data_IF_802983059141
#
_entry.id   IF_802983059141
#
_cell.length_a   1.000
_cell.length_b   1.000
_cell.length_c   1.000
_cell.angle_alpha   90.00
_cell.angle_beta   90.00
_cell.angle_gamma   90.00
#
_symmetry.space_group_name_H-M   'P 1'
#
loop_
_entity.id
_entity.type
_entity.pdbx_description
1 polymer ?
#
# COMPACT_ATOMS: atom_id res chain seq x y z
N UNK A 1 -5.85 -16.23 5.71
CA UNK A 1 -4.92 -17.40 5.95
C UNK A 1 -5.10 -19.14 5.17
N UNK A 2 -4.38 -19.52 4.73
CA UNK A 2 -4.56 -20.75 4.34
C UNK A 2 -5.36 -21.71 5.40
N UNK A 3 -6.04 -22.41 4.77
CA UNK A 3 -6.62 -24.10 5.95
C UNK A 3 -5.43 -24.93 6.05
N UNK A 4 -4.33 -25.11 5.19
CA UNK A 4 -3.57 -26.08 5.48
C UNK A 4 -2.44 -25.60 6.69
N UNK A 5 -2.44 -26.35 7.69
CA UNK A 5 -1.54 -26.26 8.85
C UNK A 5 -0.47 -25.22 9.02
N UNK A 6 0.74 -26.02 8.12
CA UNK A 6 1.95 -25.59 7.69
C UNK A 6 2.24 -24.00 7.41
N UNK A 7 0.92 -23.59 6.43
CA UNK A 7 1.07 -22.63 5.36
C UNK A 7 0.00 -21.81 5.74
N UNK A 8 -0.82 -21.98 7.27
CA UNK A 8 -1.14 -21.08 7.89
C UNK A 8 -0.33 -20.31 9.07
N UNK A 9 0.82 -21.24 9.35
CA UNK A 9 1.90 -20.80 10.42
C UNK A 9 2.31 -19.45 9.20
N UNK A 10 2.96 -19.88 8.37
CA UNK A 10 3.43 -19.12 7.27
C UNK A 10 2.95 -18.07 7.21
N UNK A 11 1.63 -17.75 6.42
CA UNK A 11 0.84 -16.75 6.20
C UNK A 11 0.47 -16.06 7.27
N UNK A 12 0.52 -16.40 8.33
CA UNK A 12 0.37 -15.66 10.11
C UNK A 12 1.60 -14.59 10.14
N UNK A 13 2.52 -15.33 10.10
CA UNK A 13 4.01 -14.86 10.54
C UNK A 13 4.33 -14.35 9.09
N UNK A 14 3.85 -14.05 8.03
CA UNK A 14 4.14 -13.02 6.81
C UNK A 14 3.33 -11.68 7.20
N UNK A 15 2.40 -11.75 8.06
CA UNK A 15 1.50 -10.94 7.97
C UNK A 15 2.01 -10.02 9.56
N UNK A 16 2.40 -11.00 10.36
CA UNK A 16 3.15 -10.15 11.65
C UNK A 16 4.48 -9.10 11.26
N UNK A 17 5.19 -9.80 10.34
CA UNK A 17 6.51 -9.25 9.89
C UNK A 17 6.09 -7.85 9.29
N UNK A 18 5.20 -8.18 9.03
CA UNK A 18 4.20 -6.81 7.81
C UNK A 18 3.79 -5.45 9.18
N UNK A 19 3.48 -6.23 10.00
CA UNK A 19 2.67 -5.52 11.12
C UNK A 19 3.98 -4.89 11.98
N UNK A 20 4.72 -5.39 12.36
CA UNK A 20 6.01 -5.41 13.07
C UNK A 20 7.38 -5.75 12.20
N UNK A 21 7.68 -4.66 11.81
CA UNK A 21 8.75 -4.81 10.94
C UNK A 21 10.39 -5.14 11.58
N UNK A 22 10.55 -4.25 12.18
CA UNK A 22 11.73 -4.24 13.35
C UNK A 22 11.97 -5.60 13.36
N UNK A 23 13.47 -5.66 13.54
CA UNK A 23 14.36 -6.94 14.04
C UNK A 23 15.24 -7.02 15.18
N UNK A 24 14.59 -6.62 16.15
CA UNK A 24 14.56 -6.14 17.54
C UNK A 24 14.34 -7.35 18.53
N UNK A 25 14.80 -7.50 19.63
CA UNK A 25 14.43 -8.03 20.45
C UNK A 25 13.29 -8.26 20.46
N UNK A 26 12.53 -7.11 21.23
CA UNK A 26 10.82 -6.89 21.93
C UNK A 26 10.48 -7.10 20.41
N UNK A 27 10.42 -6.45 19.47
CA UNK A 27 9.52 -6.66 18.29
C UNK A 27 9.79 -8.82 17.76
N UNK A 28 10.58 -9.01 17.70
CA UNK A 28 10.88 -10.63 17.50
C UNK A 28 9.64 -11.25 18.71
N UNK A 29 9.72 -10.93 19.91
CA UNK A 29 9.25 -11.87 21.18
C UNK A 29 7.56 -11.25 20.90
N UNK A 30 7.27 -9.79 20.61
CA UNK A 30 5.62 -9.57 20.36
C UNK A 30 5.65 -9.81 18.94
N UNK A 31 5.73 -10.00 17.92
CA UNK A 31 5.46 -11.13 16.85
C UNK A 31 5.11 -12.85 17.15
N UNK A 32 5.70 -13.35 18.07
CA UNK A 32 5.72 -14.78 18.65
C UNK A 32 4.39 -14.72 19.17
N UNK A 33 4.29 -13.59 20.27
CA UNK A 33 3.08 -13.49 20.66
C UNK A 33 1.76 -13.73 20.05
N UNK A 34 2.05 -12.71 18.97
CA UNK A 34 1.17 -12.59 18.04
C UNK A 34 0.73 -13.58 16.97
N UNK A 35 1.85 -14.05 16.78
CA UNK A 35 1.39 -15.30 15.74
C UNK A 35 0.53 -16.61 16.95
N UNK A 36 1.48 -17.10 18.54
CA UNK A 36 0.31 -17.68 19.17
C UNK A 36 -1.02 -17.31 19.39
N UNK A 37 -1.52 -15.82 19.45
CA UNK A 37 -2.85 -15.43 19.46
C UNK A 37 -3.84 -15.51 18.49
N UNK A 38 -3.15 -15.22 17.38
CA UNK A 38 -3.79 -15.08 15.71
C UNK A 38 -4.15 -16.65 15.69
N UNK A 39 -3.42 -17.79 15.49
CA UNK A 39 -3.59 -19.40 15.51
C UNK A 39 -4.64 -19.33 16.99
N UNK A 40 -5.00 -19.42 17.84
CA UNK A 40 -5.87 -19.75 18.87
C UNK A 40 -6.92 -19.05 18.14
N UNK A 41 -6.97 -18.02 18.24
CA UNK A 41 -8.36 -17.01 17.28
C UNK A 41 -8.86 -18.08 16.38
N UNK A 42 -7.98 -18.00 15.43
CA UNK A 42 -8.56 -19.05 14.15
C UNK A 42 -8.76 -20.15 14.35
N UNK A 43 -8.78 -21.09 15.73
CA UNK A 43 -8.84 -22.33 15.62
C UNK A 43 -10.44 -22.15 16.67
N UNK A 44 -10.48 -21.11 17.52
CA UNK A 44 -11.92 -20.55 18.28
C UNK A 44 -13.15 -20.07 17.38
N UNK A 45 -14.16 -21.47 17.37
CA UNK A 45 -14.95 -20.99 16.24
C UNK A 45 -16.23 -19.76 16.74
N UNK A 46 -15.91 -19.61 18.16
CA UNK A 46 -16.93 -18.30 18.74
C UNK A 46 -16.37 -17.10 18.68
N UNK A 47 -14.67 -17.14 18.12
CA UNK A 47 -14.19 -15.85 18.21
C UNK A 47 -13.94 -15.01 16.91
N UNK A 48 -14.21 -13.99 17.06
CA UNK A 48 -13.77 -12.85 15.43
C UNK A 48 -12.27 -12.84 15.45
N UNK A 49 -12.37 -13.76 13.90
CA UNK A 49 -10.64 -13.90 13.53
C UNK A 49 -10.36 -12.53 12.94
N UNK A 50 -9.85 -11.57 13.35
CA UNK A 50 -10.04 -9.76 12.89
C UNK A 50 -8.13 -9.26 14.17
N UNK A 51 -7.82 -8.80 13.45
CA UNK A 51 -7.08 -7.70 14.46
C UNK A 51 -7.48 -6.96 15.57
N UNK A 52 -8.57 -6.42 15.48
CA UNK A 52 -9.25 -5.74 16.82
C UNK A 52 -9.38 -6.77 17.36
N UNK A 53 -10.19 -8.63 17.63
CA UNK A 53 -10.07 -9.29 18.67
C UNK A 53 -8.74 -9.72 19.13
N UNK A 54 -7.82 -9.82 18.11
CA UNK A 54 -6.38 -10.06 18.96
C UNK A 54 -6.09 -8.70 20.44
N UNK A 55 -6.25 -7.61 19.40
CA UNK A 55 -6.39 -6.40 20.54
C UNK A 55 -6.97 -6.07 21.96
N UNK A 56 -8.13 -6.99 21.68
CA UNK A 56 -9.53 -7.40 22.71
C UNK A 56 -8.80 -8.33 23.83
N UNK A 57 -8.29 -9.44 22.99
CA UNK A 57 -7.69 -10.23 23.70
C UNK A 57 -6.58 -9.85 24.18
N UNK A 58 -5.63 -9.09 24.25
CA UNK A 58 -4.66 -8.31 24.45
C UNK A 58 -4.24 -7.53 25.67
N UNK A 59 -5.78 -6.90 25.90
CA UNK A 59 -5.91 -5.61 26.36
C UNK A 59 -7.07 -6.11 27.40
N UNK A 60 -7.27 -7.36 27.56
CA UNK A 60 -8.61 -7.93 28.94
C UNK A 60 -7.33 -7.56 30.10
N UNK A 61 -8.55 -7.81 31.11
CA UNK A 61 -8.10 -7.10 32.60
C UNK A 61 -6.61 -7.98 32.93
N UNK A 62 -6.72 -9.55 33.22
CA UNK A 62 -5.95 -10.70 33.24
C UNK A 62 -5.73 -11.41 31.78
N UNK A 63 -5.11 -11.50 31.25
CA UNK A 63 -4.62 -11.64 29.67
C UNK A 63 -3.71 -12.93 29.83
N UNK A 64 -3.13 -12.95 31.40
CA UNK A 64 -1.60 -14.03 31.59
C UNK A 64 -2.64 -15.24 31.93
N UNK A 65 -3.92 -15.17 32.84
CA UNK A 65 -4.80 -16.07 33.17
C UNK A 65 -5.39 -16.60 32.05
N UNK A 66 -5.77 -15.39 31.50
CA UNK A 66 -6.83 -15.79 30.31
C UNK A 66 -6.22 -16.57 29.01
N UNK A 67 -5.12 -16.52 29.05
CA UNK A 67 -3.93 -17.36 27.84
C UNK A 67 -3.82 -18.35 28.42
N UNK A 68 -3.35 -18.59 29.71
CA UNK A 68 -3.06 -19.81 30.65
C UNK A 68 -4.39 -20.79 30.55
N UNK A 69 -5.49 -20.54 30.86
CA UNK A 69 -6.73 -20.87 30.53
C UNK A 69 -7.06 -21.57 29.58
N UNK A 70 -6.60 -20.78 28.35
CA UNK A 70 -6.50 -20.87 26.64
C UNK A 70 -5.56 -22.06 26.68
N UNK A 71 -4.65 -22.44 27.19
CA UNK A 71 -3.52 -23.71 26.98
C UNK A 71 -4.40 -24.83 27.80
N UNK A 72 -4.78 -24.66 28.79
CA UNK A 72 -5.82 -25.74 29.57
C UNK A 72 -7.05 -26.15 28.86
N UNK A 73 -7.98 -25.14 28.54
CA UNK A 73 -8.92 -25.85 27.32
C UNK A 73 -9.23 -25.79 25.86
N UNK A 74 -8.24 -25.51 25.28
CA UNK A 74 -7.81 -25.33 23.88
C UNK A 74 -6.70 -25.86 23.28
N UNK A 75 -5.82 -26.41 24.16
CA UNK A 75 -4.32 -27.12 23.82
C UNK A 75 -4.25 -27.90 23.05
N UNK A 76 -5.39 -28.90 23.10
CA UNK A 76 -5.71 -30.18 22.12
C UNK A 76 -5.76 -29.69 20.95
N UNK A 77 -6.99 -28.66 20.73
CA UNK A 77 -7.28 -28.45 19.56
C UNK A 77 -6.41 -27.24 18.88
N UNK A 78 -5.96 -26.07 19.33
CA UNK A 78 -5.00 -25.18 18.86
C UNK A 78 -3.62 -25.87 18.29
N UNK A 79 -3.07 -25.09 17.35
CA UNK A 79 -2.02 -25.68 16.44
C UNK A 79 -0.92 -25.84 17.41
N UNK A 80 0.26 -26.72 17.10
CA UNK A 80 1.19 -26.90 18.07
C UNK A 80 1.75 -25.66 18.01
N UNK A 81 2.16 -24.76 17.25
CA UNK A 81 2.78 -23.63 17.46
C UNK A 81 2.22 -22.59 17.99
N UNK A 82 0.43 -22.14 17.90
CA UNK A 82 -0.13 -21.73 18.84
C UNK A 82 0.32 -21.79 20.78
N UNK A 83 0.34 -23.23 20.50
CA UNK A 83 0.58 -23.61 21.96
C UNK A 83 1.81 -23.47 22.42
N UNK A 84 2.83 -23.57 21.57
CA UNK A 84 4.03 -23.00 22.04
C UNK A 84 4.48 -21.76 22.19
N UNK A 85 4.14 -20.73 21.43
CA UNK A 85 4.22 -19.53 21.42
C UNK A 85 3.63 -19.09 22.77
N UNK A 86 2.31 -18.98 23.05
CA UNK A 86 1.43 -18.85 24.55
C UNK A 86 2.34 -19.30 25.76
N UNK A 87 2.81 -20.54 25.52
CA UNK A 87 3.26 -21.05 27.13
C UNK A 87 4.72 -20.17 27.14
N UNK A 88 5.60 -20.03 25.67
CA UNK A 88 6.83 -19.52 26.03
C UNK A 88 6.82 -18.05 26.42
N UNK A 89 6.02 -17.52 26.34
CA UNK A 89 5.01 -16.10 26.87
C UNK A 89 4.96 -16.22 28.45
N UNK A 90 4.00 -17.12 28.49
CA UNK A 90 3.74 -17.53 29.98
C UNK A 90 4.88 -17.80 30.92
N UNK A 91 5.73 -18.63 30.63
CA UNK A 91 6.96 -19.09 31.44
C UNK A 91 8.11 -17.73 31.65
N UNK A 92 7.72 -16.34 30.80
CA UNK A 92 8.86 -15.13 30.97
C UNK A 92 8.61 -14.32 32.51
N UNK A 93 9.58 -13.79 32.56
CA UNK A 93 8.96 -12.93 34.55
C UNK A 93 7.94 -11.73 33.68
N UNK A 94 7.69 -11.67 34.74
CA UNK A 94 6.18 -10.22 34.60
C UNK A 94 6.90 -8.96 33.89
N UNK A 95 8.00 -8.51 34.26
CA UNK A 95 8.69 -7.54 33.63
C UNK A 95 8.96 -7.64 31.91
N UNK A 96 9.41 -9.03 31.48
CA UNK A 96 9.43 -9.21 30.34
C UNK A 96 8.28 -9.31 29.54
N UNK A 97 7.46 -10.38 30.32
CA UNK A 97 5.79 -10.09 29.88
C UNK A 97 5.56 -8.93 29.45
N UNK A 98 5.53 -7.68 30.08
CA UNK A 98 4.78 -6.53 30.19
C UNK A 98 5.38 -5.74 29.06
N UNK A 99 6.75 -5.78 28.99
CA UNK A 99 7.61 -5.22 27.45
C UNK A 99 6.94 -5.84 26.26
N UNK A 100 6.60 -7.41 26.24
CA UNK A 100 6.34 -7.73 25.31
C UNK A 100 4.69 -7.44 24.73
N UNK A 101 3.91 -7.09 25.86
CA UNK A 101 2.34 -6.90 25.65
C UNK A 101 2.14 -5.57 24.96
N UNK A 102 3.52 -4.20 25.80
CA UNK A 102 3.52 -2.96 25.30
C UNK A 102 3.52 -2.89 23.79
N UNK A 103 4.57 -3.59 23.19
CA UNK A 103 5.43 -3.88 22.40
C UNK A 103 4.34 -4.36 21.18
N UNK A 104 3.86 -5.00 21.58
CA UNK A 104 2.51 -5.84 20.81
C UNK A 104 0.87 -4.72 20.40
N UNK A 105 1.08 -4.39 21.97
CA UNK A 105 -0.38 -3.37 21.69
C UNK A 105 -0.01 -1.58 20.94
N UNK A 106 1.04 -1.49 20.89
CA UNK A 106 1.56 -0.52 20.17
C UNK A 106 1.83 -0.67 18.81
N UNK A 107 2.06 -1.73 18.16
CA UNK A 107 1.74 -2.02 17.04
C UNK A 107 0.77 -2.51 16.67
N UNK A 108 -0.31 -2.51 17.00
CA UNK A 108 -1.96 -3.27 16.69
C UNK A 108 -2.96 -1.89 17.02
N UNK A 109 -2.26 -0.74 17.80
CA UNK A 109 -3.00 0.45 18.21
C UNK A 109 -4.15 1.26 17.06
N UNK A 110 -3.88 0.70 16.19
CA UNK A 110 -4.76 1.39 14.68
C UNK A 110 -6.21 0.53 14.70
N UNK A 111 -5.92 -0.79 15.51
CA UNK A 111 -7.44 -1.29 15.56
C UNK A 111 -7.85 -1.34 16.78
N UNK A 112 -7.49 -0.60 17.53
CA UNK A 112 -8.52 -0.34 18.96
C UNK A 112 -9.43 0.82 18.34
N UNK A 113 -9.44 1.78 17.54
CA UNK A 113 -10.21 1.98 16.88
C UNK A 113 -11.60 1.44 16.15
N UNK A 114 -12.79 1.64 17.15
CA UNK A 114 -14.13 0.55 16.41
C UNK A 114 -14.39 0.68 14.71
N UNK A 115 -14.05 2.09 14.29
CA UNK A 115 -14.51 2.42 12.73
C UNK A 115 -13.38 1.14 11.73
N UNK A 116 -11.74 1.54 12.17
CA UNK A 116 -11.23 0.68 12.12
C UNK A 116 -11.34 -1.30 12.15
N UNK A 117 -11.05 -1.34 12.77
CA UNK A 117 -11.78 -2.34 13.47
C UNK A 117 -12.65 -2.77 12.54
N UNK A 118 -14.14 -2.68 12.71
CA UNK A 118 -15.59 -3.06 12.01
C UNK A 118 -14.88 -2.87 10.42
N UNK A 119 -14.48 -1.59 9.55
CA UNK A 119 -14.26 -1.78 8.83
C UNK A 119 -13.15 -3.19 7.91
N UNK A 120 -12.37 -3.71 9.10
CA UNK A 120 -11.39 -4.57 8.79
C UNK A 120 -11.59 -6.63 9.40
N UNK A 121 -12.90 -6.51 9.92
CA UNK A 121 -13.41 -7.16 10.94
C UNK A 121 -13.71 -9.11 9.95
N UNK A 122 -14.35 -7.92 8.77
CA UNK A 122 -14.78 -9.05 7.93
C UNK A 122 -14.25 -8.49 6.17
N UNK A 123 -14.29 -9.66 5.32
CA UNK A 123 -13.95 -9.39 3.82
C UNK A 123 -15.25 -9.90 3.15
N UNK A 124 -15.59 -8.75 2.18
CA UNK A 124 -17.01 -9.25 0.92
C UNK A 124 -16.41 -9.72 0.04
N UNK A 125 -14.64 -9.35 -0.25
CA UNK A 125 -14.26 -9.80 -2.02
C UNK A 125 -12.74 -11.00 -1.35
N UNK A 126 -12.38 -11.35 -2.35
CA UNK A 126 -11.04 -12.23 -2.25
C UNK A 126 -10.22 -11.64 -3.36
N UNK A 127 -8.72 -11.38 -3.06
CA UNK A 127 -7.96 -10.81 -4.49
C UNK A 127 -7.52 -11.72 -4.73
N UNK A 128 -7.40 -13.25 -4.37
CA UNK A 128 -6.88 -14.31 -5.19
C UNK A 128 -7.90 -14.78 -6.67
N UNK A 129 -9.36 -13.83 -6.80
CA UNK A 129 -10.01 -13.99 -7.91
C UNK A 129 -9.92 -12.82 -8.70
N UNK A 130 -8.95 -11.88 -8.49
CA UNK A 130 -9.14 -10.83 -8.99
C UNK A 130 -8.31 -10.70 -10.41
N UNK A 131 -7.49 -12.25 -10.60
CA UNK A 131 -7.56 -12.86 -11.96
C UNK A 131 -8.38 -13.70 -13.00
N UNK A 132 -9.15 -13.81 -12.29
CA UNK A 132 -10.47 -14.91 -12.34
C UNK A 132 -11.57 -14.00 -12.98
N UNK A 133 -12.30 -13.32 -12.34
CA UNK A 133 -13.44 -12.00 -12.27
C UNK A 133 -13.06 -10.81 -12.18
N UNK A 134 -13.22 -9.77 -13.08
CA UNK A 134 -12.96 -8.40 -13.18
C UNK A 134 -13.10 -7.97 -12.06
N UNK A 135 -12.53 -7.01 -11.36
CA UNK A 135 -12.55 -6.77 -9.88
C UNK A 135 -12.21 -5.14 -9.81
N UNK A 136 -12.87 -4.24 -9.31
CA UNK A 136 -12.17 -3.05 -9.03
C UNK A 136 -12.32 -2.74 -7.36
N UNK A 137 -10.96 -2.78 -7.14
CA UNK A 137 -11.23 -1.79 -5.56
C UNK A 137 -10.59 -0.69 -5.16
N UNK A 138 -11.39 0.44 -4.99
CA UNK A 138 -11.35 1.60 -4.80
C UNK A 138 -10.80 1.73 -3.43
N UNK A 139 -9.42 2.42 -3.10
CA UNK A 139 -8.99 2.45 -1.62
C UNK A 139 -9.16 4.42 -2.11
N UNK A 140 -9.37 4.80 -0.40
CA UNK A 140 -10.00 6.71 -0.48
C UNK A 140 -9.48 6.91 1.00
N UNK A 141 -8.44 7.25 1.08
CA UNK A 141 -8.01 8.20 2.43
C UNK A 141 -8.32 10.07 2.02
N UNK A 142 -8.88 10.26 3.45
CA UNK A 142 -8.66 11.37 3.44
C UNK A 142 -7.48 12.35 4.03
N UNK A 143 -6.94 13.45 3.54
CA UNK A 143 -5.92 13.77 3.82
C UNK A 143 -5.52 13.85 5.21
N UNK A 144 -6.07 14.00 6.29
CA UNK A 144 -5.59 13.84 7.69
C UNK A 144 -5.71 12.31 8.12
N UNK A 145 -5.71 11.51 7.60
CA UNK A 145 -5.83 10.08 7.63
C UNK A 145 -4.72 9.69 7.01
N UNK A 146 -4.44 9.74 5.95
CA UNK A 146 -2.78 9.43 5.10
C UNK A 146 -1.48 8.34 6.00
N UNK A 147 -0.99 9.61 6.80
CA UNK A 147 -0.40 9.27 7.48
C UNK A 147 -0.57 8.19 8.56
N UNK A 148 -1.61 8.20 9.69
CA UNK A 148 -2.69 7.34 10.49
C UNK A 148 -2.63 5.85 9.89
N UNK A 149 -3.17 5.85 8.89
CA UNK A 149 -3.35 4.93 7.96
C UNK A 149 -2.51 4.12 7.19
N UNK A 150 -1.41 4.46 7.41
CA UNK A 150 -0.24 4.43 6.68
C UNK A 150 0.47 2.78 6.75
N UNK A 151 0.89 2.49 8.20
CA UNK A 151 0.61 1.03 8.56
C UNK A 151 -0.62 -0.16 8.12
N UNK A 152 -1.42 0.53 7.97
CA UNK A 152 -3.08 -0.36 7.21
C UNK A 152 -3.34 -0.30 5.99
N UNK A 153 -2.59 0.15 5.45
CA UNK A 153 -2.59 0.36 3.59
C UNK A 153 -0.99 -0.22 3.47
N UNK A 154 0.00 -0.12 4.15
CA UNK A 154 0.84 -1.08 4.26
C UNK A 154 0.73 -3.00 3.97
N UNK A 155 -0.07 -3.29 5.22
CA UNK A 155 -0.13 -4.45 5.57
C UNK A 155 -1.59 -4.72 3.70
N UNK A 156 -2.20 -3.84 3.88
CA UNK A 156 -3.51 -4.28 2.85
C UNK A 156 -2.66 -4.46 1.19
N UNK A 157 -2.13 -3.47 0.59
CA UNK A 157 -1.12 -3.76 -0.65
C UNK A 157 0.12 -5.23 -0.64
N UNK A 158 1.07 -4.80 0.65
CA UNK A 158 1.63 -6.15 0.70
C UNK A 158 1.22 -7.59 0.70
N UNK A 159 0.13 -7.71 1.22
CA UNK A 159 -0.59 -8.83 1.53
C UNK A 159 -1.26 -8.76 -0.31
N UNK A 160 -2.05 -7.83 -0.35
CA UNK A 160 -2.82 -8.43 -1.57
C UNK A 160 -1.22 -8.65 -3.02
N UNK A 161 0.09 -8.01 -3.04
CA UNK A 161 0.84 -8.91 -3.60
C UNK A 161 1.53 -9.91 -3.46
N UNK A 162 1.58 -10.14 -2.25
CA UNK A 162 2.07 -11.49 -2.01
C UNK A 162 0.91 -12.58 -2.83
N UNK A 163 -0.37 -12.38 -2.61
CA UNK A 163 -1.75 -13.43 -2.69
C UNK A 163 -1.35 -13.23 -4.50
N UNK A 164 -1.44 -12.09 -5.04
CA UNK A 164 -0.97 -12.36 -6.63
C UNK A 164 0.04 -12.94 -7.12
N UNK A 165 1.26 -12.94 -6.24
CA UNK A 165 2.31 -13.37 -6.37
C UNK A 165 2.87 -15.22 -5.85
N UNK A 166 1.81 -15.84 -5.67
CA UNK A 166 2.01 -17.07 -5.14
C UNK A 166 1.79 -17.83 -5.60
N UNK A 167 1.72 -17.79 -6.93
CA UNK A 167 1.65 -18.88 -8.38
C UNK A 167 1.59 -18.55 -9.41
N UNK A 168 2.26 -18.80 -10.33
CA UNK A 168 2.13 -18.45 -12.04
C UNK A 168 0.69 -18.77 -12.72
N UNK A 169 0.16 -17.39 -13.21
CA UNK A 169 -1.52 -17.33 -13.43
C UNK A 169 -1.47 -18.63 -14.42
N UNK A 170 -2.53 -19.51 -14.68
CA UNK A 170 -2.94 -20.61 -15.95
C UNK A 170 -3.83 -19.35 -16.72
N UNK A 171 -3.66 -18.99 -17.81
CA UNK A 171 -4.15 -18.22 -18.55
C UNK A 171 -5.76 -18.44 -19.55
N UNK A 172 -5.57 -20.03 -18.90
CA UNK A 172 -7.44 -20.54 -19.34
C UNK A 172 -7.98 -20.10 -17.71
N UNK A 173 -7.75 -20.08 -16.90
CA UNK A 173 -8.58 -20.13 -15.55
C UNK A 173 -8.48 -18.47 -14.80
N UNK A 174 -7.21 -18.14 -15.31
CA UNK A 174 -7.09 -16.66 -14.98
C UNK A 174 -6.24 -15.76 -16.05
N UNK A 175 -7.32 -15.51 -16.85
CA UNK A 175 -7.26 -14.42 -17.75
C UNK A 175 -6.59 -13.22 -18.04
N UNK A 176 -7.16 -12.28 -16.27
CA UNK A 176 -6.71 -11.18 -16.17
C UNK A 176 -5.69 -10.68 -15.80
N UNK A 177 -5.06 -9.67 -15.55
CA UNK A 177 -4.07 -9.04 -14.90
C UNK A 177 -4.12 -8.19 -14.28
N UNK A 178 -3.57 -8.00 -13.23
CA UNK A 178 -4.34 -6.62 -11.94
C UNK A 178 -3.18 -5.43 -11.81
N UNK A 179 -3.53 -4.47 -12.01
CA UNK A 179 -2.78 -3.14 -12.08
C UNK A 179 -3.03 -2.57 -10.75
N UNK A 180 -2.03 -2.18 -9.68
CA UNK A 180 -2.33 -1.25 -8.48
C UNK A 180 -1.44 0.00 -9.18
N UNK A 181 -3.18 0.78 -9.56
CA UNK A 181 -2.84 2.09 -9.46
C UNK A 181 -2.62 2.91 -7.88
N UNK A 182 -1.36 3.04 -7.71
CA UNK A 182 -1.06 4.35 -6.26
C UNK A 182 -1.13 5.43 -6.63
N UNK A 183 -1.92 6.16 -6.25
CA UNK A 183 -1.82 7.86 -5.98
C UNK A 183 -0.95 7.71 -4.85
N UNK A 184 0.13 9.16 -5.55
CA UNK A 184 0.93 10.18 -4.30
C UNK A 184 1.65 8.49 -3.35
N UNK A 185 2.42 7.30 -4.29
CA UNK A 185 3.09 6.54 -3.90
C UNK A 185 4.07 6.09 -2.81
N UNK A 186 4.70 7.66 -2.21
CA UNK A 186 5.68 7.67 -1.39
C UNK A 186 4.79 7.97 -0.15
N UNK A 187 3.73 7.89 0.09
CA UNK A 187 2.62 8.46 0.86
C UNK A 187 2.65 7.13 1.82
N UNK A 188 2.89 5.40 1.04
CA UNK A 188 2.68 4.25 1.76
C UNK A 188 3.85 3.88 2.36
N UNK A 189 4.99 4.89 2.86
CA UNK A 189 6.41 4.52 3.13
C UNK A 189 7.30 3.50 2.14
N UNK A 190 8.14 2.85 3.03
CA UNK A 190 8.96 1.56 2.43
C UNK A 190 7.80 0.51 2.37
N UNK A 191 7.53 0.22 1.20
CA UNK A 191 6.67 -1.54 0.87
C UNK A 191 7.86 -2.01 0.33
N UNK A 192 8.87 -3.30 1.49
CA UNK A 192 9.86 -3.65 1.09
C UNK A 192 9.36 -4.97 -0.37
N UNK A 193 8.14 -5.62 -0.26
CA UNK A 193 7.43 -6.46 -1.19
C UNK A 193 7.57 -5.84 -2.37
N UNK A 194 7.21 -4.38 -2.28
CA UNK A 194 7.22 -4.18 -3.85
C UNK A 194 8.81 -3.60 -4.49
N UNK A 195 9.53 -3.59 -3.24
CA UNK A 195 10.78 -3.24 -4.14
C UNK A 195 11.55 -4.45 -4.43
N UNK A 196 11.75 -5.69 -4.11
CA UNK A 196 11.81 -6.82 -4.28
C UNK A 196 10.95 -7.58 -5.45
N UNK A 197 9.87 -7.06 -5.61
CA UNK A 197 8.78 -7.56 -6.78
C UNK A 197 8.93 -6.97 -7.55
N UNK A 198 9.22 -6.05 -7.53
CA UNK A 198 9.01 -5.38 -9.09
C UNK A 198 10.03 -5.99 -10.40
N UNK A 199 10.89 -6.82 -10.47
CA UNK A 199 11.59 -7.53 -11.42
C UNK A 199 10.74 -8.53 -11.66
N UNK A 200 9.65 -9.42 -11.32
CA UNK A 200 9.15 -10.42 -11.48
C UNK A 200 7.75 -10.03 -11.52
N UNK A 201 6.64 -9.23 -10.81
CA UNK A 201 5.36 -9.11 -10.77
C UNK A 201 4.76 -8.90 -12.50
N UNK A 202 5.54 -8.84 -13.29
CA UNK A 202 5.27 -8.94 -15.39
C UNK A 202 4.90 -10.53 -15.20
N UNK A 203 5.60 -11.32 -15.08
CA UNK A 203 5.53 -12.66 -14.91
C UNK A 203 4.20 -13.54 -14.14
N UNK A 204 4.02 -12.27 -13.14
CA UNK A 204 2.53 -12.90 -12.31
C UNK A 204 1.11 -11.93 -13.48
N UNK A 205 1.86 -11.61 -14.00
CA UNK A 205 0.49 -10.24 -14.70
C UNK A 205 0.02 -9.73 -13.68
N UNK A 206 0.99 -9.28 -12.81
CA UNK A 206 0.87 -8.07 -11.73
C UNK A 206 1.46 -6.84 -12.23
N UNK A 207 0.62 -5.70 -12.79
CA UNK A 207 0.95 -4.12 -12.96
C UNK A 207 1.40 -3.02 -11.95
N UNK A 208 2.40 -2.13 -11.79
CA UNK A 208 2.74 -1.26 -11.19
C UNK A 208 2.30 -0.07 -11.74
N UNK A 209 1.31 1.00 -11.80
CA UNK A 209 1.35 2.19 -12.41
C UNK A 209 1.53 3.08 -10.98
N UNK A 210 2.67 3.69 -10.04
CA UNK A 210 3.56 4.49 -9.70
C UNK A 210 3.10 6.08 -10.16
N UNK A 211 1.96 6.68 -8.99
CA UNK A 211 2.39 8.33 -9.11
C UNK A 211 2.79 8.94 -8.13
N UNK A 212 3.83 9.57 -8.26
CA UNK A 212 4.82 10.83 -7.67
C UNK A 212 5.02 11.77 -7.96
N UNK A 213 4.52 12.72 -6.88
CA UNK A 213 4.68 13.94 -7.25
C UNK A 213 6.31 14.73 -6.81
N UNK A 214 6.83 14.03 -6.07
CA UNK A 214 8.32 14.56 -5.47
C UNK A 214 8.91 12.99 -5.30
N UNK A 215 10.10 13.49 -6.13
CA UNK A 215 11.16 12.16 -6.29
C UNK A 215 12.30 12.58 -5.49
N UNK A 216 12.12 13.57 -4.39
CA UNK A 216 12.92 13.59 -2.80
C UNK A 216 12.88 12.70 -1.96
N UNK A 217 10.74 12.46 -2.11
CA UNK A 217 10.10 11.67 -0.85
C UNK A 217 10.55 10.54 -1.31
N UNK A 218 10.19 9.96 -2.37
CA UNK A 218 10.47 8.49 -3.25
C UNK A 218 12.37 8.20 -3.00
N UNK A 219 12.92 8.90 -3.21
CA UNK A 219 14.61 8.74 -2.75
C UNK A 219 15.09 8.90 -0.77
N UNK A 220 14.00 9.40 -0.61
CA UNK A 220 14.22 9.33 1.43
C UNK A 220 13.68 8.29 1.68
N UNK A 221 12.67 7.38 1.43
CA UNK A 221 12.10 6.63 1.74
C UNK A 221 12.67 5.14 1.13
N UNK A 222 13.32 4.87 -0.16
CA UNK A 222 13.53 3.72 -0.70
C UNK A 222 15.26 4.13 -0.84
N UNK A 223 16.15 5.30 -0.82
CA UNK A 223 17.29 5.90 -1.36
C UNK A 223 17.58 5.25 -2.61
N UNK A 224 19.18 6.13 -2.78
CA UNK A 224 19.19 6.45 -4.65
C UNK A 224 18.93 4.71 -5.55
N UNK A 225 19.41 3.64 -5.01
CA UNK A 225 19.53 2.20 -5.09
C UNK A 225 17.66 1.80 -5.31
N UNK A 226 17.15 2.02 -4.83
CA UNK A 226 15.62 1.84 -4.43
C UNK A 226 14.76 2.58 -5.79
N UNK A 227 15.63 3.69 -5.56
CA UNK A 227 14.45 4.83 -6.87
C UNK A 227 14.55 4.34 -7.95
N UNK A 228 16.09 4.13 -8.19
CA UNK A 228 16.75 3.56 -9.10
C UNK A 228 16.14 2.40 -9.65
N UNK A 229 16.32 1.02 -8.90
CA UNK A 229 15.55 -0.19 -9.27
C UNK A 229 14.00 0.10 -9.71
N UNK A 230 13.33 1.23 -9.43
CA UNK A 230 11.64 1.49 -9.53
C UNK A 230 11.79 2.07 -11.27
N UNK A 231 12.71 2.95 -11.54
CA UNK A 231 13.02 3.50 -12.64
C UNK A 231 12.91 2.60 -13.46
N UNK A 232 14.40 1.87 -13.60
CA UNK A 232 14.99 1.16 -14.04
C UNK A 232 13.76 -0.22 -14.97
N UNK A 233 12.79 -0.77 -13.78
CA UNK A 233 11.96 -1.64 -13.85
C UNK A 233 10.51 -0.87 -14.59
N UNK A 234 10.79 0.27 -14.32
CA UNK A 234 9.15 1.31 -15.24
C UNK A 234 9.53 1.31 -16.83
N UNK A 235 8.76 0.50 -17.81
CA UNK A 235 8.82 0.09 -19.11
C UNK A 235 7.93 1.56 -19.96
N UNK A 236 7.47 2.26 -18.58
CA UNK A 236 6.77 3.28 -18.90
C UNK A 236 7.03 4.42 -18.20
N UNK A 237 7.54 5.91 -18.27
CA UNK A 237 7.81 6.61 -17.47
C UNK A 237 7.18 8.21 -18.27
N UNK A 238 6.37 8.80 -17.37
CA UNK A 238 5.18 9.46 -17.76
C UNK A 238 6.00 10.92 -16.95
N UNK A 239 6.47 11.56 -17.27
CA UNK A 239 6.89 12.90 -16.61
C UNK A 239 6.06 14.60 -16.82
N UNK A 240 6.24 15.38 -15.81
CA UNK A 240 5.53 16.83 -15.75
C UNK A 240 6.44 17.72 -16.15
N UNK A 241 6.01 18.57 -16.42
CA UNK A 241 6.69 20.00 -15.42
C UNK A 241 7.37 19.30 -13.87
N UNK A 242 8.83 20.13 -13.74
CA UNK A 242 9.27 19.56 -12.69
C UNK A 242 8.67 20.80 -12.03
N UNK A 243 9.08 20.54 -10.56
CA UNK A 243 8.74 21.79 -9.78
C UNK A 243 10.16 22.04 -8.47
N UNK A 244 11.17 21.34 -9.28
CA UNK A 244 12.68 21.56 -8.48
C UNK A 244 13.58 20.91 -9.55
N UNK A 245 14.73 21.72 -9.64
CA UNK A 245 15.90 21.16 -9.96
C UNK A 245 16.39 20.05 -10.43
N UNK A 246 16.49 19.33 -9.44
CA UNK A 246 16.57 17.76 -9.09
C UNK A 246 16.31 16.88 -9.96
N UNK A 247 14.76 17.43 -10.06
CA UNK A 247 13.88 16.57 -10.45
C UNK A 247 13.91 16.87 -12.01
N UNK A 248 14.21 18.23 -12.53
CA UNK A 248 14.58 18.44 -14.09
C UNK A 248 15.32 18.02 -14.36
N UNK A 249 16.88 17.68 -13.92
CA UNK A 249 17.93 17.10 -14.25
C UNK A 249 18.04 15.77 -14.41
N UNK A 250 16.97 14.78 -13.51
CA UNK A 250 16.80 13.60 -13.63
C UNK A 250 16.32 13.28 -15.11
N UNK A 251 14.71 14.44 -15.24
CA UNK A 251 14.24 14.16 -16.18
C UNK A 251 15.10 14.65 -17.82
N UNK A 252 15.95 15.49 -17.73
CA UNK A 252 16.82 15.56 -18.63
C UNK A 252 17.69 14.44 -19.19
N UNK A 253 18.26 14.18 -18.04
CA UNK A 253 18.89 12.53 -17.85
C UNK A 253 18.73 11.92 -19.19
N UNK A 254 17.14 11.59 -18.11
CA UNK A 254 15.92 9.97 -18.69
C UNK A 254 16.03 10.58 -20.43
N UNK A 255 15.64 11.68 -20.78
CA UNK A 255 15.46 11.98 -22.00
C UNK A 255 16.66 11.79 -23.04
N UNK A 256 17.55 12.21 -22.53
CA UNK A 256 19.13 12.07 -23.09
C UNK A 256 19.60 13.15 -24.07
N UNK A 257 20.80 12.95 -24.69
CA UNK A 257 21.61 14.22 -25.39
C UNK A 257 21.49 14.22 -27.34
N UNK A 258 21.32 15.17 -27.57
CA UNK A 258 21.55 15.42 -29.28
C UNK A 258 22.54 15.71 -29.45
N UNK A 259 23.03 15.56 -30.72
CA UNK A 259 24.03 16.82 -31.73
C UNK A 259 23.16 17.73 -32.40
N UNK A 260 23.96 18.89 -31.96
CA UNK A 260 23.76 19.95 -32.04
C UNK A 260 24.76 20.57 -33.28
N UNK A 261 24.44 21.38 -34.36
CA UNK A 261 25.71 22.11 -35.55
C UNK A 261 25.91 23.59 -34.57
N UNK A 262 26.75 23.73 -34.11
CA UNK A 262 27.62 25.38 -33.36
C UNK A 262 27.84 26.29 -34.93
N UNK A 263 27.58 27.01 -35.34
CA UNK A 263 28.69 27.89 -36.61
C UNK A 263 28.90 28.98 -35.50
N UNK A 264 29.66 29.76 -36.21
CA UNK A 264 30.73 30.24 -35.03
C UNK A 264 31.71 31.24 -36.52
N UNK A 265 31.22 32.79 -36.14
CA UNK A 265 31.46 33.65 -36.92
C UNK A 265 32.37 34.06 -36.25
N UNK A 266 33.82 34.76 -37.26
CA UNK A 266 34.23 35.64 -36.79
C UNK A 266 34.35 36.26 -37.60
N UNK A 267 34.27 37.68 -36.92
CA UNK A 267 34.62 38.90 -37.63
C UNK A 267 36.15 39.69 -37.25
N UNK A 268 36.70 40.30 -37.84
CA UNK A 268 37.78 41.21 -37.61
C UNK A 268 37.71 42.56 -36.86
N UNK A 269 38.34 42.56 -35.91
CA UNK A 269 37.63 43.96 -35.18
C UNK A 269 38.40 45.35 -35.69
N UNK A 270 38.88 45.40 -36.78
CA UNK A 270 38.92 47.13 -36.85
C UNK A 270 38.79 46.88 -38.53
N UNK A 271 38.68 47.89 -39.54
CA UNK A 271 38.18 48.31 -40.64
C UNK A 271 39.10 47.85 -41.56
N UNK A 272 38.84 46.61 -42.10
CA UNK A 272 39.40 46.00 -43.62
C UNK A 272 38.23 45.98 -44.50
N UNK A 273 38.29 46.46 -45.72
CA UNK A 273 37.45 46.80 -46.93
C UNK A 273 37.34 45.68 -47.52
N UNK A 274 38.11 44.60 -47.23
CA UNK A 274 37.70 43.18 -47.55
C UNK A 274 36.71 42.12 -47.15
N UNK A 275 35.37 42.59 -48.31
CA UNK A 275 34.41 41.78 -48.39
C UNK A 275 34.86 40.23 -47.87
N UNK A 276 35.77 39.95 -48.50
CA UNK A 276 36.25 38.09 -48.03
C UNK A 276 36.82 37.54 -47.34
N UNK A 277 36.56 37.80 -46.13
CA UNK A 277 37.37 37.32 -44.64
C UNK A 277 36.60 37.03 -43.74
N UNK A 278 35.21 36.47 -44.17
CA UNK A 278 34.24 35.75 -43.50
C UNK A 278 34.37 34.67 -43.15
N UNK A 279 35.40 33.97 -42.17
CA UNK A 279 35.64 31.96 -41.64
C UNK A 279 34.58 32.13 -41.12
N UNK A 280 33.98 31.27 -41.59
CA UNK A 280 32.68 30.39 -40.85
C UNK A 280 33.31 28.95 -40.52
N UNK A 281 33.30 28.98 -38.93
CA UNK A 281 33.47 27.61 -38.60
C UNK A 281 32.29 26.39 -37.87
N UNK A 282 32.13 25.52 -38.49
CA UNK A 282 31.15 24.83 -38.58
C UNK A 282 31.63 23.41 -37.40
N UNK A 283 30.82 23.50 -36.11
CA UNK A 283 31.61 22.07 -35.39
C UNK A 283 30.13 21.48 -34.51
N UNK A 284 30.24 20.22 -34.34
CA UNK A 284 29.18 19.52 -33.76
C UNK A 284 29.66 19.22 -32.35
N UNK A 285 28.84 19.69 -31.63
CA UNK A 285 28.60 19.52 -29.76
C UNK A 285 26.98 19.13 -29.48
N UNK A 286 27.68 18.14 -28.54
CA UNK A 286 26.27 17.60 -27.64
C UNK A 286 25.65 18.44 -26.75
N UNK A 287 24.27 18.16 -26.86
CA UNK A 287 23.04 19.23 -26.09
C UNK A 287 22.49 17.97 -25.59
N UNK A 288 22.08 18.55 -24.34
CA UNK A 288 20.60 18.03 -24.05
C UNK A 288 19.44 17.88 -24.55
N UNK A 289 18.92 17.08 -24.93
CA UNK A 289 17.58 17.30 -25.85
C UNK A 289 17.16 17.65 -25.71
N UNK A 290 16.25 18.30 -24.21
CA UNK A 290 16.11 19.24 -22.77
C UNK A 290 16.63 19.37 -22.27
N UNK A 291 16.98 20.81 -22.16
CA UNK A 291 17.45 21.40 -20.90
C UNK A 291 16.48 21.56 -19.51
N UNK A 292 17.28 21.24 -18.57
CA UNK A 292 16.44 21.42 -17.22
C UNK A 292 15.79 22.49 -17.06
N UNK A 293 15.95 23.53 -17.95
CA UNK A 293 15.72 24.55 -17.56
C UNK A 293 14.11 24.90 -18.08
N UNK A 294 13.93 24.01 -19.51
CA UNK A 294 12.79 23.88 -20.61
C UNK A 294 11.44 22.47 -19.70
N UNK A 295 12.25 21.47 -19.25
CA UNK A 295 11.57 20.64 -18.25
C UNK A 295 10.49 21.38 -17.44
N UNK A 296 11.21 22.47 -16.60
CA UNK A 296 10.66 23.24 -15.74
C UNK A 296 9.41 24.53 -16.09
N UNK A 297 9.99 24.96 -17.32
CA UNK A 297 9.22 25.56 -18.32
C UNK A 297 7.78 24.99 -19.34
N UNK A 298 8.05 23.46 -19.45
CA UNK A 298 6.76 22.69 -20.17
C UNK A 298 5.26 23.12 -19.48
N UNK A 299 4.74 23.29 -20.47
CA UNK A 299 3.54 24.04 -20.51
C UNK A 299 2.35 22.59 -19.57
N UNK A 300 1.59 23.50 -18.78
CA UNK A 300 0.37 22.71 -17.99
C UNK A 300 0.33 21.25 -18.59
N UNK A 301 -0.21 21.66 -19.75
CA UNK A 301 -1.45 21.13 -21.12
C UNK A 301 -0.02 19.76 -21.73
N UNK A 302 1.00 20.00 -21.41
CA UNK A 302 2.21 18.52 -21.41
C UNK A 302 2.83 17.91 -20.98
N UNK A 303 3.24 16.63 -21.58
CA UNK A 303 3.99 15.51 -20.93
C UNK A 303 4.90 15.07 -21.71
N UNK A 304 5.94 14.21 -21.10
CA UNK A 304 6.79 13.58 -21.57
C UNK A 304 6.89 12.16 -21.46
N UNK A 305 6.22 11.33 -22.20
CA UNK A 305 6.37 9.81 -22.52
C UNK A 305 7.70 9.31 -22.59
N UNK A 306 8.51 8.15 -21.77
CA UNK A 306 9.51 7.96 -22.54
C UNK A 306 9.17 6.42 -21.95
N UNK A 307 9.47 5.59 -23.23
CA UNK A 307 9.17 4.17 -23.09
C UNK A 307 10.34 3.40 -23.39
N UNK A 308 10.82 2.23 -23.06
CA UNK A 308 11.86 1.34 -23.07
C UNK A 308 12.11 0.88 -24.28
N UNK A 309 13.21 1.46 -24.87
CA UNK A 309 13.72 1.30 -26.69
C UNK A 309 12.93 2.41 -27.63
N UNK A 310 11.91 3.50 -26.95
CA UNK A 310 11.34 3.82 -27.79
C UNK A 310 12.25 5.61 -27.74
N UNK A 311 11.99 6.49 -29.05
CA UNK A 311 12.93 8.10 -28.44
C UNK A 311 11.43 8.65 -26.81
N UNK A 312 12.09 9.66 -27.20
CA UNK A 312 11.21 11.05 -26.16
C UNK A 312 10.16 11.44 -27.04
N UNK A 313 8.90 11.19 -26.16
CA UNK A 313 7.78 11.66 -27.23
C UNK A 313 7.17 12.78 -26.03
N UNK A 314 6.81 13.74 -26.68
CA UNK A 314 6.56 14.61 -26.34
C UNK A 314 4.90 14.81 -26.72
N UNK A 315 3.72 14.75 -25.68
CA UNK A 315 2.27 14.68 -25.93
C UNK A 315 1.49 15.75 -24.75
N UNK A 316 0.61 16.46 -25.44
CA UNK A 316 -0.68 16.90 -24.80
C UNK A 316 -1.29 15.86 -23.52
N UNK A 317 -1.90 16.31 -22.60
CA UNK A 317 -2.28 15.64 -21.21
C UNK A 317 -3.66 15.40 -22.03
N UNK A 318 -4.48 14.44 -21.98
CA UNK A 318 -5.64 13.90 -21.70
C UNK A 318 -6.52 13.96 -20.24
N UNK A 319 -7.07 14.98 -20.50
CA UNK A 319 -8.34 15.29 -19.62
C UNK A 319 -9.93 14.85 -19.93
N UNK A 320 -10.07 13.61 -18.97
CA UNK A 320 -11.00 12.79 -19.51
C UNK A 320 -12.31 13.43 -19.28
N UNK A 321 -12.69 14.63 -18.78
CA UNK A 321 -13.74 15.73 -18.81
C UNK A 321 -13.62 16.79 -19.63
N UNK A 322 -12.93 16.67 -20.52
CA UNK A 322 -12.73 17.48 -22.02
C UNK A 322 -13.45 16.44 -22.99
N UNK A 323 -12.89 15.28 -22.67
CA UNK A 323 -12.65 14.15 -24.16
C UNK A 323 -14.13 13.21 -24.02
N UNK A 324 -15.02 13.39 -25.16
CA UNK A 324 -16.32 12.69 -25.01
C UNK A 324 -16.21 11.40 -25.27
N UNK A 325 -14.66 10.99 -25.85
CA UNK A 325 -14.07 9.48 -25.97
C UNK A 325 -14.38 9.13 -24.10
N UNK A 326 -14.27 9.76 -23.42
CA UNK A 326 -14.10 9.19 -21.86
C UNK A 326 -15.51 9.58 -21.45
N UNK A 327 -16.29 10.53 -21.28
CA UNK A 327 -16.98 11.11 -20.88
C UNK A 327 -18.26 10.23 -20.98
N UNK A 328 -18.41 9.52 -22.45
CA UNK A 328 -19.63 8.44 -23.38
C UNK A 328 -19.25 7.17 -22.25
N UNK A 329 -18.19 6.66 -21.15
CA UNK A 329 -18.03 5.62 -20.71
C UNK A 329 -17.95 5.81 -18.99
N UNK A 330 -18.59 7.07 -18.67
CA UNK A 330 -18.56 7.52 -17.22
C UNK A 330 -20.09 6.49 -16.80
N UNK A 331 -20.06 6.02 -15.45
CA UNK A 331 -20.90 5.26 -15.13
C UNK A 331 -21.27 6.01 -13.96
N UNK A 332 -22.45 5.62 -13.47
CA UNK A 332 -23.22 6.69 -12.02
C UNK A 332 -22.11 6.32 -10.98
N UNK A 333 -22.29 7.12 -10.13
CA UNK A 333 -21.67 6.66 -8.56
C UNK A 333 -21.92 5.46 -8.25
N UNK A 334 -21.15 4.64 -7.79
CA UNK A 334 -21.95 3.52 -6.60
C UNK A 334 -22.07 3.95 -5.40
N UNK A 335 -23.20 2.66 -4.95
CA UNK A 335 -22.96 3.02 -3.29
C UNK A 335 -22.07 2.58 -2.48
N UNK A 336 -22.00 3.62 -1.44
CA UNK A 336 -20.61 3.19 -0.75
C UNK A 336 -21.37 3.23 0.75
N UNK A 337 -21.05 1.73 0.78
CA UNK A 337 -21.75 1.13 2.34
C UNK A 337 -21.57 1.59 3.74
N UNK A 338 -22.58 2.42 4.19
CA UNK A 338 -21.73 3.45 5.44
C UNK A 338 -21.42 2.48 6.81
N UNK A 339 -19.80 2.08 7.38
CA UNK A 339 -19.87 1.43 8.38
C UNK A 339 -20.43 1.41 9.66
N UNK A 340 -21.15 0.63 10.71
CA UNK A 340 -21.68 0.89 11.50
C UNK A 340 -20.79 0.45 13.09
N UNK A 341 -19.81 1.53 13.75
CA UNK A 341 -19.05 0.88 14.55
C UNK A 341 -20.01 0.37 15.99
N UNK A 342 -19.66 -0.87 16.96
CA UNK A 342 -19.82 -0.80 18.04
C UNK A 342 -20.70 0.69 18.52
N UNK A 343 -21.71 0.83 18.95
CA UNK A 343 -22.16 1.91 19.86
C UNK A 343 -22.84 1.63 21.14
N UNK A 344 -22.11 1.96 22.38
CA UNK A 344 -22.32 1.56 23.56
C UNK A 344 -23.71 1.59 23.78
N UNK A 345 -24.86 2.90 23.01
CA UNK A 345 -26.00 3.46 23.28
C UNK A 345 -26.90 2.45 22.63
N UNK A 346 -26.72 2.27 21.57
CA UNK A 346 -27.53 1.45 20.55
C UNK A 346 -28.02 -0.28 21.32
N UNK A 347 -26.80 -0.93 22.65
CA UNK A 347 -28.05 -1.66 22.98
C UNK A 347 -29.02 -1.16 24.22
N UNK A 348 -28.63 0.21 24.58
CA UNK A 348 -29.76 0.47 25.51
C UNK A 348 -31.05 0.52 24.72
N UNK A 349 -30.81 1.05 23.93
CA UNK A 349 -32.68 1.23 22.93
C UNK A 349 -33.48 -0.01 22.41
N UNK A 350 -32.64 -1.14 22.40
CA UNK A 350 -33.07 -2.67 22.42
C UNK A 350 -33.50 -3.32 23.43
N UNK A 351 -32.83 -2.59 24.97
CA UNK A 351 -33.62 -3.15 26.29
C UNK A 351 -34.58 -2.57 26.88
N UNK A 352 -34.59 -0.92 26.68
CA UNK A 352 -35.75 -0.77 26.81
C UNK A 352 -37.40 -0.52 25.85
N UNK A 353 -36.85 -0.90 24.85
CA UNK A 353 -38.18 -1.40 23.75
C UNK A 353 -38.48 -3.06 24.28
N UNK A 354 -37.66 -3.75 24.96
CA UNK A 354 -38.36 -5.22 25.75
C UNK A 354 -38.63 -5.05 26.83
N UNK A 355 -38.80 -3.71 27.56
CA UNK A 355 -39.04 -3.27 28.83
C UNK A 355 -40.55 -2.96 28.76
N UNK A 356 -40.57 -2.01 27.80
CA UNK A 356 -41.91 -1.38 27.56
C UNK A 356 -42.81 -2.40 26.55
N UNK A 357 -42.49 -3.46 25.74
CA UNK A 357 -43.82 -4.65 25.82
C UNK A 357 -44.02 -5.36 26.68
N UNK A 358 -43.15 -6.10 27.69
CA UNK A 358 -43.66 -6.64 28.94
C UNK A 358 -44.37 -6.28 30.10
N UNK A 359 -44.37 -4.75 30.16
CA UNK A 359 -45.54 -3.87 30.92
C UNK A 359 -47.19 -3.73 30.44
N UNK A 360 -47.45 -4.42 29.13
CA UNK A 360 -48.67 -3.92 28.49
C UNK A 360 -49.32 -5.12 28.99
N UNK A 361 -48.85 -6.23 28.89
CA UNK A 361 -49.66 -7.86 29.95
C UNK A 361 -50.02 -8.05 31.17
N UNK A 362 -51.04 -7.56 31.35
CA UNK A 362 -51.75 -7.76 33.14
C UNK A 362 -53.28 -7.82 32.73
N UNK A 363 -53.77 -8.86 32.80
CA UNK A 363 -55.22 -9.01 32.76
C UNK A 363 -56.32 -7.91 33.43
N UNK A 364 -56.86 -7.54 33.29
CA UNK A 364 -58.08 -6.62 34.14
C UNK A 364 -59.13 -7.97 34.42
N UNK A 365 -59.14 -8.60 35.51
CA UNK A 365 -60.51 -9.32 35.82
C UNK A 365 -61.27 -8.49 36.04
N UNK A 366 -62.70 -8.23 35.61
CA UNK A 366 -64.02 -7.32 36.54
C UNK A 366 -65.22 -8.69 36.57
N UNK A 367 -65.43 -8.77 37.64
CA UNK A 367 -66.67 -9.42 37.68
C UNK A 367 -68.32 -9.09 36.97
#
# INVERSE_FOLDING_TARGET
VSTKPGQMVDDVQKISNLIMPEKDFWNNEARSLFLGVTLYLIADPTKTKSFGEVVRTMRSDDVVYNLAVVLDTLGGVIHPVAYMNIAAFLQKADKERSGVISTMNSSLELWANPLIDSATASSDFNIQEFKKVKTTVYVGLTPDNIQRLQKLMQVFYQQATEFLSRKMPDLKEEPHGVMFLLDEFPTLGKMDTFKAGIAYFRGYRVRLFLIIQDTQQLKGTYEDAGMNSFLSNATYRITFAANNYETANLISQLVGNKTVEQRSFSKPLFFDLNISTRTQNVSQVQRALLLPQEVIQLPRDEQIVLIESFPPIKSRKIKYYEDKFFTSRLLPPTFVPTQIPFDPRANKNNNEASEETETTTAPENNE
#
